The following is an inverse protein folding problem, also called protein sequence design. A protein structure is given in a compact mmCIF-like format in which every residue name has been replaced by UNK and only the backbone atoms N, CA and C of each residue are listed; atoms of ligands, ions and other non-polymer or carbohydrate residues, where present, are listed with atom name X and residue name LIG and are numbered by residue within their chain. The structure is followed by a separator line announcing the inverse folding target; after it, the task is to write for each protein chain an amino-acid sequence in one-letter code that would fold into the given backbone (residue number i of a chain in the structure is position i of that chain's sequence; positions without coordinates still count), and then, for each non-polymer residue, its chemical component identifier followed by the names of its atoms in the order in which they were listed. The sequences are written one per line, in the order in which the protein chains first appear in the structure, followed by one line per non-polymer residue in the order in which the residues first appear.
data_IF_031090905411
#
_entry.id   IF_031090905411
#
_cell.length_a   1.000
_cell.length_b   1.000
_cell.length_c   1.000
_cell.angle_alpha   90.00
_cell.angle_beta   90.00
_cell.angle_gamma   90.00
#
_symmetry.space_group_name_H-M   'P 1'
#
loop_
_entity.id
_entity.type
_entity.pdbx_description
1 polymer ?
#
# COMPACT_ATOMS: atom_id res chain seq x y z
N UNK A 1 -5.23 0.93 -28.76
CA UNK A 1 -4.68 -0.61 -29.09
C UNK A 1 -5.16 -1.31 -28.29
N UNK A 2 -5.22 -2.99 -28.43
CA UNK A 2 -5.53 -3.59 -27.79
C UNK A 2 -4.39 -5.05 -27.52
N UNK A 3 -4.17 -5.85 -27.04
CA UNK A 3 -3.27 -6.65 -26.43
C UNK A 3 -3.60 -7.85 -27.04
N UNK A 4 -2.79 -8.69 -28.13
CA UNK A 4 -2.92 -9.18 -29.55
C UNK A 4 -3.70 -10.49 -28.70
N UNK A 5 -3.56 -11.09 -26.85
CA UNK A 5 -4.38 -11.94 -26.64
C UNK A 5 -5.38 -11.52 -25.96
N UNK A 6 -5.82 -10.48 -26.15
CA UNK A 6 -6.92 -9.55 -25.45
C UNK A 6 -7.25 -9.76 -23.87
N UNK A 7 -5.99 -9.17 -23.83
CA UNK A 7 -6.09 -8.96 -21.85
C UNK A 7 -6.43 -7.65 -21.57
N UNK A 8 -6.05 -6.69 -22.13
CA UNK A 8 -6.37 -5.18 -22.06
C UNK A 8 -6.85 -4.09 -23.34
N UNK A 9 -7.02 -3.70 -23.31
CA UNK A 9 -7.14 -2.31 -24.17
C UNK A 9 -6.69 -0.96 -23.35
N UNK A 10 -6.11 -0.07 -24.39
CA UNK A 10 -5.56 1.13 -23.76
C UNK A 10 -5.49 2.04 -24.93
N UNK A 11 -5.53 3.00 -24.98
CA UNK A 11 -5.34 4.66 -25.38
C UNK A 11 -3.52 5.07 -25.23
N UNK A 12 -3.11 5.64 -26.18
CA UNK A 12 -1.60 6.15 -25.79
C UNK A 12 -1.49 7.18 -26.91
N UNK A 13 -0.38 8.23 -26.06
CA UNK A 13 0.17 9.04 -27.49
C UNK A 13 1.62 8.67 -27.29
N UNK A 14 1.84 8.60 -28.76
CA UNK A 14 3.29 8.34 -28.94
C UNK A 14 3.46 8.70 -30.70
N UNK A 15 4.98 8.86 -30.82
CA UNK A 15 5.26 9.66 -32.15
C UNK A 15 5.02 8.82 -32.89
N UNK A 16 5.20 7.31 -32.58
CA UNK A 16 4.90 6.18 -33.89
C UNK A 16 3.94 4.74 -33.19
N UNK A 17 3.49 3.91 -34.24
CA UNK A 17 2.51 2.95 -33.29
C UNK A 17 3.64 2.03 -32.27
N UNK A 18 3.06 2.00 -31.26
CA UNK A 18 3.74 1.05 -30.02
C UNK A 18 4.08 -0.17 -30.31
N UNK A 19 5.13 -0.88 -29.93
CA UNK A 19 5.11 -2.32 -30.03
C UNK A 19 4.51 -2.80 -28.52
N UNK A 20 4.38 -3.62 -28.54
CA UNK A 20 3.98 -4.97 -27.55
C UNK A 20 4.60 -6.23 -27.61
N UNK A 21 5.07 -6.53 -26.85
CA UNK A 21 6.02 -7.65 -26.43
C UNK A 21 5.53 -8.70 -25.40
N UNK A 22 4.62 -9.65 -25.35
CA UNK A 22 4.13 -11.00 -24.84
C UNK A 22 5.79 -11.51 -23.71
N UNK A 23 5.16 -11.22 -22.20
CA UNK A 23 6.34 -12.10 -21.27
C UNK A 23 5.37 -12.86 -20.51
N UNK A 24 6.11 -13.73 -19.54
CA UNK A 24 5.72 -14.45 -18.70
C UNK A 24 4.54 -13.07 -17.96
N UNK A 25 3.26 -13.64 -17.89
CA UNK A 25 2.54 -13.01 -16.74
C UNK A 25 2.89 -11.12 -16.59
N UNK A 26 3.52 -10.48 -17.79
CA UNK A 26 2.97 -9.37 -18.15
C UNK A 26 3.37 -8.96 -19.78
N UNK A 27 2.86 -7.90 -20.11
CA UNK A 27 2.91 -7.39 -21.74
C UNK A 27 3.95 -6.27 -21.21
N UNK A 28 4.97 -6.11 -22.40
CA UNK A 28 5.60 -4.91 -21.88
C UNK A 28 5.28 -4.01 -23.39
N UNK A 29 5.22 -2.55 -23.43
CA UNK A 29 4.66 -1.77 -24.35
C UNK A 29 5.95 -1.06 -24.59
N UNK A 30 6.62 -1.00 -25.66
CA UNK A 30 7.24 0.08 -25.95
C UNK A 30 6.84 1.08 -26.84
N UNK A 31 6.78 2.60 -26.42
CA UNK A 31 6.01 3.92 -26.60
C UNK A 31 7.52 5.00 -27.28
N UNK A 32 7.31 4.84 -28.65
CA UNK A 32 8.32 5.93 -29.45
C UNK A 32 7.46 7.12 -28.67
N UNK A 33 8.79 7.98 -27.99
CA UNK A 33 8.23 9.82 -27.95
C UNK A 33 9.07 10.43 -28.66
N UNK A 34 9.69 10.18 -29.89
CA UNK A 34 10.13 10.88 -30.81
C UNK A 34 12.02 11.42 -30.05
N UNK A 35 11.96 10.42 -28.73
CA UNK A 35 13.78 10.36 -28.37
C UNK A 35 13.97 9.26 -28.09
N UNK A 36 15.55 9.62 -28.15
CA UNK A 36 16.68 8.53 -28.42
C UNK A 36 15.75 7.18 -27.33
N UNK A 37 15.65 7.33 -26.60
CA UNK A 37 14.99 6.25 -25.66
C UNK A 37 13.36 6.41 -25.60
N UNK A 38 12.82 4.96 -25.91
CA UNK A 38 11.23 4.84 -26.27
C UNK A 38 11.35 4.66 -24.46
N UNK A 39 9.88 5.00 -24.27
CA UNK A 39 8.88 4.91 -23.00
C UNK A 39 8.73 3.53 -22.83
N UNK A 40 8.81 2.40 -22.03
CA UNK A 40 8.93 0.98 -21.57
C UNK A 40 7.97 1.14 -20.49
N UNK A 41 6.81 0.21 -21.18
CA UNK A 41 5.53 -0.28 -19.79
C UNK A 41 5.56 -1.23 -19.67
N UNK A 42 5.47 -2.03 -18.24
CA UNK A 42 4.62 -3.43 -18.35
C UNK A 42 3.22 -3.38 -17.38
N UNK A 43 2.57 -4.16 -18.85
CA UNK A 43 0.70 -4.23 -17.69
C UNK A 43 1.11 -5.70 -17.52
N UNK A 44 0.83 -5.41 -15.73
CA UNK A 44 1.00 -6.98 -15.46
C UNK A 44 -0.60 -7.93 -15.47
N UNK A 45 -0.49 -9.10 -14.91
CA UNK A 45 -2.50 -9.88 -14.94
C UNK A 45 -2.67 -9.86 -13.54
N UNK A 46 -1.37 -9.59 -12.67
CA UNK A 46 -1.56 -9.77 -11.17
C UNK A 46 -1.29 -8.86 -10.75
N UNK A 47 -1.88 -8.46 -9.41
CA UNK A 47 -1.49 -7.82 -8.54
C UNK A 47 0.15 -7.33 -7.88
N UNK A 48 0.49 -6.48 -8.14
CA UNK A 48 2.06 -6.42 -7.91
C UNK A 48 2.31 -5.56 -6.73
N UNK A 49 3.31 -5.72 -5.99
CA UNK A 49 4.47 -4.93 -4.63
C UNK A 49 4.59 -3.48 -5.39
N UNK A 50 3.96 -2.50 -5.12
CA UNK A 50 4.46 -1.09 -5.55
C UNK A 50 5.65 -0.59 -5.92
N UNK A 51 6.37 -0.80 -4.32
CA UNK A 51 7.19 -0.16 -3.60
C UNK A 51 8.73 -1.37 -4.30
N UNK A 52 8.24 -2.74 -4.05
CA UNK A 52 9.00 -3.77 -4.30
C UNK A 52 9.67 -4.06 -5.91
N UNK A 53 8.76 -3.57 -6.59
CA UNK A 53 8.31 -3.66 -8.07
C UNK A 53 9.52 -2.08 -9.04
N UNK A 54 9.30 -1.34 -7.68
CA UNK A 54 10.29 -0.40 -8.20
C UNK A 54 11.25 -0.35 -7.56
N UNK A 55 12.01 -1.47 -6.70
CA UNK A 55 13.23 -0.92 -6.18
C UNK A 55 13.74 -2.50 -7.10
N UNK A 56 13.01 -2.91 -7.32
CA UNK A 56 13.85 -4.35 -8.73
C UNK A 56 14.18 -3.65 -10.04
N UNK A 57 13.49 -2.23 -10.68
CA UNK A 57 13.62 -1.89 -11.50
C UNK A 57 15.53 -1.09 -11.32
N UNK A 58 15.39 -0.56 -9.78
CA UNK A 58 16.89 -0.16 -9.50
C UNK A 58 17.94 -1.37 -9.49
N UNK A 59 17.85 -2.46 -8.51
CA UNK A 59 18.43 -3.46 -8.27
C UNK A 59 18.66 -4.29 -10.32
N UNK A 60 18.09 -4.05 -10.73
CA UNK A 60 18.84 -4.16 -12.25
C UNK A 60 19.43 -3.86 -12.87
N UNK A 61 19.02 -2.03 -12.49
CA UNK A 61 19.85 -1.12 -13.36
C UNK A 61 21.13 -1.14 -12.66
N UNK A 62 21.48 -1.57 -11.52
CA UNK A 62 22.75 -1.63 -10.86
C UNK A 62 23.29 -2.92 -11.24
N UNK A 63 22.36 -4.25 -11.72
CA UNK A 63 23.31 -4.97 -12.29
C UNK A 63 24.37 -4.88 -13.31
N UNK A 64 23.90 -3.82 -14.05
CA UNK A 64 24.68 -3.40 -15.12
C UNK A 64 26.18 -3.05 -14.66
N UNK A 65 27.09 -3.16 -15.67
CA UNK A 65 28.63 -2.84 -15.15
C UNK A 65 28.63 -1.42 -15.08
N UNK A 66 29.34 -1.23 -13.79
CA UNK A 66 29.69 0.65 -13.70
C UNK A 66 28.47 1.30 -13.17
N UNK A 67 27.07 0.86 -13.31
CA UNK A 67 26.04 1.52 -12.87
C UNK A 67 25.90 1.38 -11.21
N UNK A 68 26.12 2.94 -10.62
CA UNK A 68 25.29 3.23 -9.09
C UNK A 68 24.51 3.89 -9.33
N UNK A 69 23.41 3.28 -8.44
CA UNK A 69 22.51 4.16 -8.16
C UNK A 69 22.54 5.05 -7.07
N UNK A 70 22.41 6.09 -7.04
CA UNK A 70 22.26 7.34 -5.75
C UNK A 70 21.09 7.43 -4.93
N UNK A 71 19.80 7.81 -5.80
CA UNK A 71 19.10 8.07 -5.03
C UNK A 71 17.24 6.80 -6.14
N UNK A 72 16.27 6.73 -5.22
CA UNK A 72 15.18 6.24 -5.44
C UNK A 72 14.06 6.90 -4.29
N UNK A 73 13.81 7.88 -5.00
CA UNK A 73 12.76 8.79 -4.31
C UNK A 73 11.43 9.01 -5.24
N UNK A 74 9.97 9.10 -4.47
CA UNK A 74 8.61 9.38 -5.07
C UNK A 74 8.69 10.90 -4.96
N UNK A 75 8.20 11.08 -5.92
CA UNK A 75 7.94 12.63 -6.52
C UNK A 75 6.35 13.25 -6.51
N UNK A 76 5.43 12.20 -6.80
CA UNK A 76 4.04 12.07 -6.78
C UNK A 76 3.41 10.96 -6.33
N UNK A 77 2.04 10.75 -5.59
CA UNK A 77 1.08 10.19 -5.49
C UNK A 77 -0.09 10.84 -5.66
N UNK A 78 -0.83 10.11 -6.78
CA UNK A 78 -2.10 10.34 -6.75
C UNK A 78 -3.30 9.24 -6.89
N UNK A 79 -4.64 9.44 -7.37
CA UNK A 79 -5.60 8.35 -7.85
C UNK A 79 -5.82 8.01 -9.51
N UNK A 80 -5.71 7.27 -10.22
CA UNK A 80 -5.88 7.31 -11.85
C UNK A 80 -6.71 6.31 -11.44
N UNK A 81 -7.99 6.78 -12.72
CA UNK A 81 -8.61 5.39 -12.95
C UNK A 81 -9.28 4.51 -11.48
N UNK A 82 -9.28 5.33 -10.47
CA UNK A 82 -9.78 4.05 -9.34
C UNK A 82 -8.57 3.64 -8.53
N UNK A 83 -7.22 3.43 -8.69
CA UNK A 83 -6.07 3.02 -8.55
C UNK A 83 -4.77 3.77 -8.24
N UNK A 84 -4.21 3.85 -6.91
CA UNK A 84 -3.03 4.75 -6.68
C UNK A 84 -1.85 4.61 -8.01
N UNK A 85 -1.02 5.50 -8.11
CA UNK A 85 -0.35 5.57 -8.82
C UNK A 85 0.64 6.24 -7.99
N UNK A 86 1.85 6.28 -8.21
CA UNK A 86 3.20 6.71 -7.60
C UNK A 86 4.49 6.90 -8.94
N UNK A 87 4.72 8.19 -8.69
CA UNK A 87 5.77 8.17 -9.65
C UNK A 87 7.28 8.31 -8.52
N UNK A 88 7.99 7.99 -9.03
CA UNK A 88 9.52 7.68 -8.61
C UNK A 88 10.63 8.46 -9.69
N UNK A 89 11.61 9.20 -9.36
CA UNK A 89 12.57 9.28 -9.41
C UNK A 89 14.15 8.55 -9.07
N UNK A 90 14.65 8.10 -9.96
CA UNK A 90 15.93 7.12 -9.48
C UNK A 90 17.19 7.90 -10.38
N UNK A 91 17.66 8.44 -9.66
CA UNK A 91 19.38 9.20 -9.82
C UNK A 91 20.38 7.72 -9.88
N UNK A 92 21.20 7.82 -10.83
CA UNK A 92 22.17 6.87 -11.17
C UNK A 92 23.39 7.61 -11.99
N UNK A 93 24.77 6.88 -11.83
CA UNK A 93 25.73 7.07 -11.96
C UNK A 93 26.40 5.72 -13.19
N UNK A 94 27.35 6.25 -14.25
CA UNK A 94 27.94 5.71 -14.51
C UNK A 94 29.14 5.80 -15.03
N UNK A 95 30.29 4.87 -14.58
CA UNK A 95 31.59 4.78 -14.49
C UNK A 95 31.66 5.13 -16.29
N UNK A 96 32.32 5.52 -17.19
CA UNK A 96 33.06 5.88 -18.42
C UNK A 96 34.25 5.07 -18.36
N UNK A 97 35.26 4.92 -19.64
CA UNK A 97 36.67 4.72 -19.93
C UNK A 97 37.30 5.80 -19.29
N UNK A 98 38.21 5.44 -18.45
CA UNK A 98 39.28 6.93 -17.57
C UNK A 98 38.59 8.10 -17.17
N UNK A 99 38.47 7.40 -15.84
CA UNK A 99 38.12 8.07 -14.52
C UNK A 99 36.65 8.86 -14.36
N UNK A 100 36.05 8.53 -15.48
CA UNK A 100 35.14 9.57 -15.73
C UNK A 100 33.53 8.87 -15.71
N UNK A 101 32.66 9.76 -15.40
CA UNK A 101 31.18 9.28 -14.28
C UNK A 101 29.86 10.10 -15.19
N UNK A 102 29.46 9.61 -15.96
CA UNK A 102 28.10 9.97 -16.33
C UNK A 102 26.83 10.08 -15.40
N UNK A 103 26.05 11.17 -15.25
CA UNK A 103 24.75 11.22 -14.47
C UNK A 103 23.74 10.98 -15.03
N UNK A 104 22.76 9.52 -14.58
CA UNK A 104 21.21 9.62 -15.41
C UNK A 104 19.98 9.71 -14.52
N UNK A 105 19.47 10.09 -15.22
CA UNK A 105 18.30 9.68 -14.40
C UNK A 105 16.73 9.20 -15.30
N UNK A 106 16.23 7.94 -14.48
CA UNK A 106 14.94 6.84 -14.39
C UNK A 106 14.19 7.95 -14.33
N UNK A 107 12.62 7.39 -14.73
CA UNK A 107 11.30 8.06 -14.08
C UNK A 107 10.52 7.00 -14.41
N UNK A 108 10.07 6.89 -12.71
CA UNK A 108 9.16 5.58 -13.10
C UNK A 108 8.24 5.80 -12.60
N UNK A 109 6.88 5.31 -13.01
CA UNK A 109 5.52 5.17 -12.67
C UNK A 109 5.04 3.81 -12.35
N UNK A 110 4.42 3.62 -11.11
CA UNK A 110 4.06 2.17 -10.59
C UNK A 110 2.37 2.46 -10.66
N UNK A 111 1.57 1.98 -11.07
CA UNK A 111 0.05 1.59 -10.59
C UNK A 111 -0.57 0.75 -10.49
N UNK A 112 -1.09 0.39 -8.71
CA UNK A 112 -0.88 -0.22 -8.35
C UNK A 112 -2.74 -1.01 -8.44
N UNK A 113 -3.11 -1.19 -9.33
CA UNK A 113 -4.83 -1.64 -9.54
C UNK A 113 -4.54 -3.30 -9.60
N UNK A 114 -5.60 -3.73 -9.10
CA UNK A 114 -5.66 -5.01 -8.90
C UNK A 114 -6.24 -5.64 -9.71
N UNK A 115 -6.55 -5.29 -11.05
CA UNK A 115 -6.62 -6.03 -12.23
C UNK A 115 -5.84 -6.01 -13.20
N UNK A 116 -5.16 -4.83 -13.39
CA UNK A 116 -4.10 -4.21 -14.68
C UNK A 116 -3.34 -3.21 -13.87
N UNK A 117 -2.27 -3.74 -13.03
CA UNK A 117 -1.06 -3.00 -12.70
C UNK A 117 -0.12 -2.60 -13.76
N UNK A 118 0.50 -1.35 -13.66
CA UNK A 118 0.85 -1.01 -14.17
C UNK A 118 2.67 -0.29 -14.04
N UNK A 119 3.62 -0.68 -14.85
CA UNK A 119 4.89 -0.32 -14.16
C UNK A 119 5.57 0.51 -15.38
N UNK A 120 6.16 1.47 -15.65
CA UNK A 120 6.45 2.41 -17.00
C UNK A 120 8.23 3.09 -16.13
N UNK A 121 8.75 2.81 -17.27
CA UNK A 121 9.87 3.24 -17.20
C UNK A 121 10.27 4.36 -18.60
N UNK A 122 11.12 5.70 -17.77
CA UNK A 122 11.68 6.23 -18.95
C UNK A 122 12.86 6.99 -18.23
N UNK A 123 13.99 6.12 -19.43
CA UNK A 123 15.70 6.74 -19.07
C UNK A 123 16.29 7.68 -20.16
N UNK A 124 15.71 9.09 -19.79
CA UNK A 124 16.29 10.38 -20.45
C UNK A 124 16.40 11.18 -19.55
N UNK A 125 16.96 12.46 -19.52
CA UNK A 125 17.59 14.01 -19.04
C UNK A 125 16.25 14.46 -19.62
N UNK A 126 15.61 15.51 -18.19
CA UNK A 126 13.91 16.10 -18.76
C UNK A 126 12.96 14.84 -19.04
N UNK A 127 12.35 15.89 -19.87
CA UNK A 127 10.59 15.11 -20.33
C UNK A 127 9.74 14.66 -18.78
N UNK A 128 9.98 15.27 -17.44
CA UNK A 128 9.37 14.63 -16.24
C UNK A 128 8.24 14.60 -16.48
N UNK A 129 7.61 15.42 -17.19
CA UNK A 129 6.23 16.29 -17.14
C UNK A 129 5.75 15.57 -18.47
N UNK A 130 6.18 15.24 -19.31
CA UNK A 130 5.74 13.93 -20.48
C UNK A 130 5.45 12.75 -20.13
N UNK A 131 6.39 12.32 -19.48
CA UNK A 131 6.71 11.15 -19.00
C UNK A 131 5.23 10.96 -17.98
N UNK A 132 5.29 11.74 -17.28
CA UNK A 132 4.21 11.92 -16.04
C UNK A 132 2.37 12.01 -16.95
N UNK A 133 2.56 13.24 -17.68
CA UNK A 133 1.05 12.86 -18.58
C UNK A 133 1.24 11.71 -19.39
N UNK A 134 1.73 11.22 -20.63
CA UNK A 134 1.93 9.88 -21.15
C UNK A 134 1.06 8.70 -20.40
N UNK A 135 1.86 8.49 -19.14
CA UNK A 135 1.58 7.32 -18.19
C UNK A 135 0.40 7.28 -17.23
N UNK A 136 -0.07 8.67 -17.54
CA UNK A 136 -1.62 9.03 -16.17
C UNK A 136 -2.65 8.67 -17.28
N UNK A 137 -2.35 9.17 -18.76
CA UNK A 137 -3.24 9.14 -19.60
C UNK A 137 -3.23 7.47 -20.31
N UNK A 138 -1.64 6.58 -20.13
CA UNK A 138 -2.28 5.38 -20.70
C UNK A 138 -2.70 4.87 -19.24
N UNK A 139 -2.59 5.28 -17.90
CA UNK A 139 -3.21 4.80 -16.72
C UNK A 139 -4.82 4.96 -16.64
N UNK A 140 -5.49 5.63 -17.60
CA UNK A 140 -6.70 6.31 -17.07
C UNK A 140 -7.40 5.38 -18.14
N UNK A 141 -7.09 5.07 -19.49
CA UNK A 141 -8.19 4.33 -20.33
C UNK A 141 -7.37 2.49 -20.46
N UNK A 142 -6.19 2.53 -19.28
CA UNK A 142 -6.09 0.98 -19.17
C UNK A 142 -7.48 0.12 -18.81
N UNK A 143 -7.73 -0.96 -19.11
CA UNK A 143 -8.88 -1.85 -18.85
C UNK A 143 -8.95 -3.10 -19.38
N UNK A 144 -10.08 -3.82 -18.33
CA UNK A 144 -9.31 -5.16 -18.76
C UNK A 144 -10.98 -5.22 -20.12
N UNK A 145 -10.46 -6.11 -21.54
CA UNK A 145 -12.05 -6.26 -22.00
C UNK A 145 -13.44 -6.86 -21.34
N UNK A 146 -14.30 -6.12 -21.60
CA UNK A 146 -15.35 -6.36 -21.26
C UNK A 146 -16.35 -5.25 -20.41
N UNK A 147 -17.19 -5.99 -19.58
CA UNK A 147 -17.95 -4.88 -18.65
C UNK A 147 -17.03 -4.67 -17.53
N UNK A 148 -17.07 -3.18 -17.83
CA UNK A 148 -16.21 -2.53 -16.75
C UNK A 148 -16.82 -3.48 -15.45
N UNK A 149 -15.57 -3.17 -13.89
CA UNK A 149 -16.06 -3.60 -12.83
C UNK A 149 -16.21 -2.34 -12.00
N UNK A 150 -17.21 -2.27 -10.97
CA UNK A 150 -18.12 -1.56 -10.93
C UNK A 150 -16.90 -0.99 -9.69
N UNK A 151 -16.48 0.50 -9.48
CA UNK A 151 -15.79 1.05 -8.31
C UNK A 151 -15.90 0.50 -7.34
N UNK A 152 -14.91 0.04 -6.35
CA UNK A 152 -14.99 -0.01 -4.73
C UNK A 152 -15.70 0.98 -4.40
N UNK A 153 -16.83 1.01 -3.41
CA UNK A 153 -18.04 1.80 -3.15
C UNK A 153 -16.84 2.72 -1.75
N UNK A 154 -16.28 2.01 -1.16
CA UNK A 154 -15.16 2.25 -0.47
C UNK A 154 -13.73 2.20 -1.12
N UNK A 155 -13.03 3.95 -0.99
CA UNK A 155 -11.84 3.67 -1.42
C UNK A 155 -11.21 5.04 -0.31
N UNK A 156 -9.96 4.83 -0.62
CA UNK A 156 -9.04 5.96 0.22
C UNK A 156 -7.63 5.90 0.01
N UNK A 157 -6.94 6.93 -0.78
CA UNK A 157 -5.78 7.06 -0.26
C UNK A 157 -4.71 7.75 0.64
N UNK A 158 -4.10 7.10 1.28
CA UNK A 158 -3.36 7.88 2.34
C UNK A 158 -1.28 8.09 1.78
N UNK A 159 -1.03 9.26 1.66
CA UNK A 159 0.38 9.42 1.29
C UNK A 159 1.22 9.18 2.47
N UNK A 160 2.51 8.42 2.79
CA UNK A 160 3.16 8.39 3.35
C UNK A 160 4.46 9.37 3.56
N UNK A 161 4.39 10.02 4.05
CA UNK A 161 5.94 11.15 4.12
C UNK A 161 6.76 10.25 5.41
N UNK A 162 8.35 10.86 4.48
CA UNK A 162 9.28 10.15 5.83
C UNK A 162 9.99 12.08 5.76
N UNK A 163 10.43 12.89 6.96
CA UNK A 163 11.06 13.44 7.18
C UNK A 163 10.30 14.69 6.17
N UNK A 164 8.80 14.92 5.97
CA UNK A 164 7.97 15.91 4.86
C UNK A 164 8.48 14.92 3.70
N UNK A 165 8.72 14.40 3.54
CA UNK A 165 9.04 13.83 1.88
C UNK A 165 8.45 12.57 1.13
N UNK A 166 8.21 12.71 -0.02
CA UNK A 166 6.91 11.67 -0.08
C UNK A 166 8.01 10.28 0.02
N UNK A 167 7.55 9.21 0.72
CA UNK A 167 8.10 8.03 0.73
C UNK A 167 7.05 6.86 0.10
N UNK A 168 5.89 6.79 0.27
CA UNK A 168 4.90 5.76 -0.51
C UNK A 168 3.54 6.12 0.00
N UNK A 169 2.68 5.05 -0.04
CA UNK A 169 1.14 5.41 0.15
C UNK A 169 0.31 4.19 1.08
N UNK A 170 -0.74 4.55 1.56
CA UNK A 170 -1.46 3.56 1.90
C UNK A 170 -2.91 3.24 1.06
N UNK A 171 -3.27 2.39 0.21
CA UNK A 171 -4.41 2.60 -0.64
C UNK A 171 -5.63 1.26 -0.01
N UNK A 172 -6.61 1.60 0.10
CA UNK A 172 -7.97 1.26 0.99
C UNK A 172 -8.93 1.29 0.33
N UNK A 173 -9.49 -0.05 0.08
CA UNK A 173 -10.90 -0.34 -0.79
C UNK A 173 -11.69 -1.17 0.41
N UNK A 174 -12.91 -0.76 0.20
CA UNK A 174 -13.82 -2.16 1.17
C UNK A 174 -15.24 -2.55 0.03
N UNK A 175 -15.94 -3.67 0.43
CA UNK A 175 -17.01 -3.73 -0.27
C UNK A 175 -17.70 -4.60 0.11
N UNK A 176 -18.89 -4.60 -0.05
CA UNK A 176 -19.97 -5.63 0.15
C UNK A 176 -19.73 -7.18 0.37
N UNK A 177 -19.67 -8.33 0.98
CA UNK A 177 -19.64 -9.69 0.35
C UNK A 177 -21.16 -10.20 0.44
N UNK A 178 -21.48 -11.17 -0.08
CA UNK A 178 -22.82 -11.90 0.32
C UNK A 178 -23.08 -11.77 1.77
N UNK A 179 -24.65 -12.16 2.15
CA UNK A 179 -24.39 -12.15 3.49
C UNK A 179 -24.49 -11.25 4.52
N UNK A 180 -24.34 -9.89 4.04
CA UNK A 180 -24.16 -9.08 4.80
C UNK A 180 -22.47 -8.67 5.12
N UNK A 181 -21.72 -9.38 4.91
CA UNK A 181 -20.14 -9.63 5.64
C UNK A 181 -19.66 -8.18 4.67
N UNK A 182 -18.62 -7.45 5.50
CA UNK A 182 -17.88 -6.76 4.05
C UNK A 182 -16.16 -7.17 4.36
N UNK A 183 -15.59 -6.88 3.23
CA UNK A 183 -14.07 -7.32 3.10
C UNK A 183 -14.07 -5.59 3.36
N UNK A 184 -12.80 -5.02 3.44
CA UNK A 184 -11.68 -4.38 3.69
C UNK A 184 -10.37 -5.03 3.39
N UNK A 185 -9.34 -4.07 2.47
CA UNK A 185 -8.33 -4.46 1.87
C UNK A 185 -7.58 -2.99 2.31
N UNK A 186 -6.34 -2.91 3.29
CA UNK A 186 -5.51 -2.08 2.83
C UNK A 186 -3.80 -2.48 2.26
N UNK A 187 -3.20 -1.47 1.39
CA UNK A 187 -2.13 -2.01 0.93
C UNK A 187 -1.49 -0.92 1.01
N UNK A 188 -0.25 -1.21 1.72
CA UNK A 188 0.44 -0.07 2.43
C UNK A 188 2.07 -0.48 1.06
N UNK A 189 2.37 0.96 0.68
CA UNK A 189 3.82 0.57 -0.05
C UNK A 189 4.83 1.82 0.28
N UNK A 190 5.78 1.62 0.57
CA UNK A 190 6.92 2.39 1.09
C UNK A 190 8.26 2.05 0.63
N UNK A 191 8.99 3.08 0.16
CA UNK A 191 9.99 3.30 -0.22
C UNK A 191 11.00 4.42 0.86
N UNK A 192 12.06 3.58 1.47
CA UNK A 192 13.05 3.82 2.87
C UNK A 192 14.04 4.47 2.27
N UNK A 193 15.01 5.12 2.71
CA UNK A 193 16.45 5.32 2.59
C UNK A 193 17.00 4.08 3.52
N UNK A 194 17.13 3.23 2.56
CA UNK A 194 18.10 1.65 3.23
C UNK A 194 19.60 2.01 4.19
N UNK A 195 20.18 1.75 5.00
CA UNK A 195 21.59 1.71 5.57
C UNK A 195 22.29 0.99 4.72
N UNK A 196 23.24 1.99 4.15
CA UNK A 196 25.00 1.28 3.45
C UNK A 196 24.26 0.73 2.42
N UNK A 197 23.38 0.14 2.45
CA UNK A 197 23.32 -0.39 1.11
C UNK A 197 22.55 -0.56 -0.32
N UNK A 198 21.45 0.71 -0.25
CA UNK A 198 20.75 0.96 -1.35
C UNK A 198 19.39 1.52 -0.70
N UNK A 199 18.41 1.84 -1.39
CA UNK A 199 17.03 2.40 -0.73
C UNK A 199 16.29 0.30 -0.66
N UNK A 200 15.30 0.57 0.81
CA UNK A 200 14.69 -0.49 1.11
C UNK A 200 13.35 -0.07 0.84
N UNK A 201 12.76 -1.31 0.34
CA UNK A 201 10.76 -1.18 -0.45
C UNK A 201 10.23 -1.94 0.65
N UNK A 202 8.98 -1.65 1.24
CA UNK A 202 8.26 -2.35 2.22
C UNK A 202 7.05 -2.41 1.59
N UNK A 203 6.66 -3.97 1.34
CA UNK A 203 4.78 -3.80 0.97
C UNK A 203 4.12 -4.77 1.85
N UNK A 204 2.98 -4.19 2.12
CA UNK A 204 2.45 -4.94 3.58
C UNK A 204 0.59 -4.86 2.86
N UNK A 205 0.26 -5.93 2.73
CA UNK A 205 -1.57 -6.09 2.63
C UNK A 205 -1.99 -6.50 3.90
N UNK A 206 -3.19 -6.14 4.16
CA UNK A 206 -3.92 -6.78 5.21
C UNK A 206 -5.28 -6.90 4.77
N UNK A 207 -5.83 -7.87 4.49
CA UNK A 207 -8.00 -8.05 4.56
C UNK A 207 -8.78 -8.42 5.45
N UNK A 208 -9.20 -7.08 5.50
CA UNK A 208 -10.30 -7.93 7.18
C UNK A 208 -11.54 -8.15 6.27
N UNK A 209 -12.16 -9.07 6.95
CA UNK A 209 -13.73 -9.71 6.71
C UNK A 209 -14.55 -9.58 7.85
N UNK A 210 -15.29 -9.19 7.45
CA UNK A 210 -16.22 -8.64 9.18
C UNK A 210 -17.57 -9.62 8.82
N UNK A 211 -18.17 -9.41 9.96
CA UNK A 211 -19.29 -9.78 9.61
C UNK A 211 -20.68 -8.89 9.53
N UNK A 212 -22.09 -8.31 9.39
CA UNK A 212 -23.27 -7.79 9.23
C UNK A 212 -23.15 -6.65 10.63
N UNK A 213 -22.46 -7.00 11.59
CA UNK A 213 -22.20 -6.57 12.82
C UNK A 213 -20.48 -5.98 13.07
N UNK A 214 -19.78 -5.96 11.97
CA UNK A 214 -19.01 -5.47 12.01
C UNK A 214 -17.56 -6.37 12.49
N UNK A 215 -17.88 -7.57 13.75
CA UNK A 215 -17.10 -7.92 14.24
C UNK A 215 -16.11 -8.80 13.30
N UNK A 216 -14.68 -8.93 13.37
CA UNK A 216 -13.81 -9.47 13.09
C UNK A 216 -14.49 -11.06 12.38
N UNK A 217 -14.40 -11.49 11.34
CA UNK A 217 -14.19 -13.13 10.82
C UNK A 217 -12.97 -13.95 10.63
N UNK A 218 -11.72 -12.99 9.55
CA UNK A 218 -10.89 -13.53 9.16
C UNK A 218 -10.00 -12.17 8.72
N UNK A 219 -8.88 -12.15 9.04
CA UNK A 219 -7.91 -11.03 8.77
C UNK A 219 -6.50 -11.87 8.18
N UNK A 220 -6.28 -11.11 7.14
CA UNK A 220 -4.71 -11.59 6.34
C UNK A 220 -3.89 -10.46 6.37
N UNK A 221 -2.88 -11.31 6.73
CA UNK A 221 -1.67 -10.16 6.95
C UNK A 221 -0.64 -10.89 5.55
N UNK A 222 -0.29 -9.90 4.70
CA UNK A 222 1.01 -9.98 4.13
C UNK A 222 2.20 -8.76 4.09
N UNK A 223 3.11 -9.73 4.30
CA UNK A 223 4.32 -7.94 4.43
C UNK A 223 5.69 -8.80 3.42
N UNK A 224 5.95 -7.65 2.76
CA UNK A 224 7.10 -7.80 1.83
C UNK A 224 8.03 -7.24 2.60
N UNK A 225 9.46 -7.09 2.34
CA UNK A 225 10.80 -6.51 1.89
C UNK A 225 11.90 -6.95 1.28
N UNK A 226 11.44 -5.62 0.72
CA UNK A 226 13.01 -5.76 -0.90
C UNK A 226 12.01 -6.80 -1.33
N UNK A 227 10.98 -7.10 -1.86
CA UNK A 227 10.09 -8.17 -2.76
C UNK A 227 10.48 -9.45 -2.29
N UNK A 228 10.84 -10.10 -1.49
CA UNK A 228 10.44 -10.96 -0.45
C UNK A 228 9.20 -10.73 0.97
N UNK A 229 8.75 -11.96 0.33
CA UNK A 229 7.49 -12.43 1.51
C UNK A 229 7.91 -12.15 2.97
N UNK A 230 8.38 -11.76 3.75
CA UNK A 230 8.46 -12.02 5.25
C UNK A 230 7.67 -12.44 5.95
N UNK A 231 6.45 -12.06 6.11
CA UNK A 231 5.25 -12.42 6.55
C UNK A 231 4.47 -12.73 5.96
N UNK A 232 3.17 -13.62 6.52
CA UNK A 232 2.14 -14.18 5.46
C UNK A 232 1.12 -14.97 6.58
N UNK A 233 0.37 -14.55 7.32
CA UNK A 233 -0.55 -15.12 8.48
C UNK A 233 -2.24 -14.39 8.06
N UNK A 234 -2.81 -15.75 8.25
CA UNK A 234 -4.56 -15.31 8.75
C UNK A 234 -4.69 -16.24 9.94
N UNK A 235 -5.47 -15.12 10.43
CA UNK A 235 -6.03 -14.76 11.35
C UNK A 235 -7.55 -14.97 11.29
N UNK A 236 -8.45 -16.06 11.57
CA UNK A 236 -9.75 -17.00 11.91
C UNK A 236 -10.63 -16.94 13.18
N UNK A 237 -11.61 -15.57 13.13
CA UNK A 237 -12.60 -16.59 14.42
C UNK A 237 -13.30 -17.53 14.43
N UNK A 238 -12.95 -18.61 15.64
CA UNK A 238 -13.66 -19.63 15.71
C UNK A 238 -15.44 -19.36 15.72
N UNK A 239 -15.79 -20.46 15.64
CA UNK A 239 -17.15 -20.20 15.87
C UNK A 239 -17.46 -21.62 17.22
N UNK A 240 -18.13 -20.75 17.92
CA UNK A 240 -18.86 -21.27 19.25
C UNK A 240 -19.39 -22.64 18.62
N UNK A 241 -18.90 -23.92 18.77
CA UNK A 241 -19.84 -25.09 18.47
C UNK A 241 -21.13 -25.08 19.34
N UNK A 242 -21.20 -24.38 20.68
CA UNK A 242 -22.64 -24.51 21.27
C UNK A 242 -22.57 -23.06 22.17
N UNK A 243 -23.75 -22.61 22.46
CA UNK A 243 -24.53 -21.39 22.99
C UNK A 243 -23.37 -21.35 24.33
N UNK A 244 -22.82 -20.25 24.72
CA UNK A 244 -22.09 -20.48 25.94
C UNK A 244 -22.77 -19.85 27.18
N UNK A 245 -22.31 -20.45 28.41
CA UNK A 245 -23.04 -20.63 29.48
C UNK A 245 -22.60 -19.54 30.33
N UNK A 246 -21.57 -18.51 30.01
CA UNK A 246 -20.86 -17.68 30.82
C UNK A 246 -20.57 -16.37 29.37
N UNK A 247 -19.78 -15.55 30.04
CA UNK A 247 -19.33 -14.10 29.03
C UNK A 247 -18.77 -14.95 28.12
N UNK A 248 -18.49 -15.41 26.54
CA UNK A 248 -17.63 -15.74 26.05
C UNK A 248 -16.19 -14.95 25.93
N UNK A 249 -15.17 -15.69 25.77
CA UNK A 249 -13.84 -15.59 25.00
C UNK A 249 -13.85 -15.89 24.20
N UNK A 250 -13.50 -15.04 22.91
CA UNK A 250 -13.72 -14.86 21.87
C UNK A 250 -12.46 -15.87 21.00
N UNK A 251 -12.19 -16.57 20.96
CA UNK A 251 -11.05 -17.59 20.02
C UNK A 251 -11.09 -17.68 18.73
N UNK A 252 -9.67 -17.20 18.47
CA UNK A 252 -9.09 -16.90 17.04
C UNK A 252 -8.42 -18.28 17.36
N UNK A 253 -7.90 -18.56 15.45
CA UNK A 253 -6.87 -19.40 15.01
C UNK A 253 -6.23 -18.73 14.39
N UNK A 254 -4.67 -18.97 14.01
CA UNK A 254 -3.85 -18.21 13.65
C UNK A 254 -3.20 -19.31 12.81
N UNK A 255 -2.48 -19.61 11.42
CA UNK A 255 -1.98 -19.87 10.47
C UNK A 255 -1.04 -19.36 9.85
N UNK A 256 -0.12 -19.71 9.53
CA UNK A 256 0.88 -19.57 8.27
C UNK A 256 2.31 -19.21 8.19
N UNK A 257 3.68 -18.21 8.08
CA UNK A 257 4.74 -18.40 8.46
C UNK A 257 5.51 -16.53 8.64
N UNK A 258 6.28 -16.90 9.09
CA UNK A 258 7.59 -15.62 9.15
C UNK A 258 8.85 -15.99 8.74
N UNK A 259 9.53 -15.47 7.80
CA UNK A 259 10.17 -16.06 6.81
C UNK A 259 10.29 -17.24 6.76
N UNK A 260 11.10 -18.38 7.28
CA UNK A 260 11.74 -19.46 6.76
C UNK A 260 10.14 -20.35 8.27
N UNK A 261 10.17 -19.18 9.30
CA UNK A 261 9.31 -20.09 10.70
C UNK A 261 7.80 -20.34 10.43
N UNK A 262 7.14 -21.80 10.23
CA UNK A 262 5.74 -21.78 10.44
C UNK A 262 4.77 -21.08 11.80
N UNK A 263 3.81 -20.29 11.52
CA UNK A 263 3.12 -20.34 12.49
C UNK A 263 1.64 -20.73 12.32
N UNK A 264 1.19 -21.16 13.88
CA UNK A 264 -0.14 -21.95 13.84
C UNK A 264 -0.17 -22.30 15.70
N UNK A 265 -1.75 -21.80 15.86
CA UNK A 265 -1.92 -22.02 17.25
C UNK A 265 -3.02 -21.08 16.83
N UNK A 266 -3.55 -20.99 18.87
CA UNK A 266 -4.98 -20.29 19.06
C UNK A 266 -4.82 -19.17 20.13
N UNK A 267 -5.41 -18.30 20.36
CA UNK A 267 -5.71 -17.20 21.17
C UNK A 267 -6.59 -16.97 21.80
N UNK A 268 -7.13 -16.01 22.76
CA UNK A 268 -8.65 -15.82 23.40
C UNK A 268 -8.64 -14.05 23.64
N UNK A 269 -9.65 -13.31 23.10
CA UNK A 269 -9.73 -12.11 23.43
C UNK A 269 -11.29 -12.07 24.02
N UNK A 270 -11.22 -11.17 25.19
CA UNK A 270 -12.44 -10.78 25.82
C UNK A 270 -13.55 -9.85 25.25
N UNK A 271 -12.85 -8.54 24.59
CA UNK A 271 -13.86 -7.96 23.76
C UNK A 271 -13.35 -8.34 22.08
N UNK A 272 -12.68 -9.27 21.35
CA UNK A 272 -12.58 -9.24 20.24
C UNK A 272 -11.01 -8.46 20.03
N UNK A 273 -11.00 -9.28 18.23
CA UNK A 273 -10.21 -8.33 17.80
C UNK A 273 -10.92 -6.80 16.90
N UNK A 274 -10.51 -5.63 17.23
CA UNK A 274 -11.19 -4.63 17.00
C UNK A 274 -10.95 -4.37 15.14
N UNK A 275 -11.88 -4.21 14.63
CA UNK A 275 -11.97 -3.89 12.97
C UNK A 275 -11.96 -2.21 13.00
N UNK A 276 -11.79 -1.69 12.05
CA UNK A 276 -11.17 -0.04 11.47
C UNK A 276 -12.81 0.65 12.42
N UNK A 277 -13.74 -0.22 11.73
CA UNK A 277 -15.17 0.22 11.72
C UNK A 277 -15.52 0.85 13.43
N UNK A 278 -14.75 -0.44 14.18
CA UNK A 278 -14.79 -0.46 15.87
C UNK A 278 -14.18 0.79 15.95
N UNK A 279 -13.00 0.86 15.84
CA UNK A 279 -11.61 1.97 16.14
C UNK A 279 -12.94 3.31 15.50
N UNK A 280 -13.32 3.39 14.65
CA UNK A 280 -13.84 4.76 14.27
C UNK A 280 -15.04 4.72 15.33
N UNK A 281 -15.74 4.28 15.22
CA UNK A 281 -16.87 4.17 16.32
C UNK A 281 -16.43 4.75 17.85
N UNK A 282 -15.14 4.25 18.07
CA UNK A 282 -15.12 3.89 19.51
C UNK A 282 -14.12 5.60 19.69
N UNK A 283 -13.53 5.88 18.32
CA UNK A 283 -13.40 7.25 18.23
C UNK A 283 -14.21 8.44 18.26
N UNK A 284 -15.33 8.51 17.25
CA UNK A 284 -16.33 9.41 17.01
C UNK A 284 -17.23 9.27 18.26
N UNK A 285 -17.79 8.32 18.98
CA UNK A 285 -18.82 7.93 20.18
C UNK A 285 -18.09 8.42 21.65
N UNK A 286 -16.41 7.85 21.13
CA UNK A 286 -15.90 7.84 23.04
C UNK A 286 -15.31 9.83 23.06
N UNK A 287 -14.63 9.09 22.18
CA UNK A 287 -13.47 10.44 22.63
C UNK A 287 -13.56 11.68 21.85
N UNK A 288 -14.53 11.86 20.64
CA UNK A 288 -14.75 13.29 20.42
C UNK A 288 -16.15 14.25 20.98
N UNK A 289 -16.81 13.33 21.01
CA UNK A 289 -17.98 13.73 21.62
C UNK A 289 -17.85 14.07 22.82
N UNK A 290 -16.75 13.22 23.89
CA UNK A 290 -15.93 13.68 24.89
C UNK A 290 -16.55 12.81 26.15
N UNK A 291 -17.03 11.91 26.08
CA UNK A 291 -17.76 10.68 26.90
C UNK A 291 -16.84 9.77 27.13
N UNK A 292 -15.40 10.03 26.64
CA UNK A 292 -14.37 9.37 26.96
C UNK A 292 -12.85 10.20 27.16
N UNK A 293 -12.24 10.07 28.07
CA UNK A 293 -10.61 10.31 27.68
C UNK A 293 -10.24 9.36 26.76
N UNK A 294 -9.91 8.18 27.11
CA UNK A 294 -9.34 7.13 26.27
C UNK A 294 -10.52 5.90 25.65
N UNK A 295 -9.88 5.13 24.86
CA UNK A 295 -11.08 3.93 24.63
C UNK A 295 -9.32 3.60 24.13
N UNK A 296 -9.49 1.46 24.37
CA UNK A 296 -9.06 0.64 24.73
C UNK A 296 -9.13 -0.44 23.05
N UNK A 297 -8.44 -1.05 22.62
CA UNK A 297 -8.80 -2.16 21.03
C UNK A 297 -7.54 -2.58 21.38
N UNK A 298 -7.86 -4.36 21.45
CA UNK A 298 -7.15 -5.57 21.12
C UNK A 298 -6.91 -5.27 19.50
N UNK A 299 -6.07 -5.30 18.95
CA UNK A 299 -5.30 -5.22 17.26
C UNK A 299 -4.79 -6.94 17.32
N UNK A 300 -5.10 -7.30 16.05
CA UNK A 300 -3.65 -8.35 15.85
C UNK A 300 -2.82 -8.04 14.98
N UNK A 301 -1.32 -8.12 15.37
CA UNK A 301 -0.32 -7.40 14.69
C UNK A 301 0.54 -8.35 14.90
N UNK A 302 0.71 -9.44 13.90
CA UNK A 302 1.28 -10.74 13.59
C UNK A 302 3.08 -10.95 13.75
N UNK A 303 3.38 -9.21 13.39
CA UNK A 303 4.93 -8.92 13.54
C UNK A 303 5.28 -8.97 14.71
N UNK A 304 4.78 -8.24 15.63
CA UNK A 304 5.03 -8.00 17.14
C UNK A 304 4.65 -9.25 17.92
N UNK A 305 3.46 -9.67 18.32
CA UNK A 305 2.90 -10.94 18.40
C UNK A 305 2.14 -11.49 17.49
N UNK A 306 2.52 -13.02 17.65
CA UNK A 306 1.66 -13.69 16.28
C UNK A 306 0.81 -14.67 17.51
N UNK A 307 0.95 -14.74 18.63
CA UNK A 307 -0.19 -15.31 19.24
C UNK A 307 -0.69 -15.13 20.57
N UNK A 308 -0.89 -13.37 20.46
CA UNK A 308 -2.15 -12.54 21.67
C UNK A 308 -2.19 -11.51 20.87
N UNK A 309 -3.54 -10.74 20.65
CA UNK A 309 -4.03 -9.47 20.64
C UNK A 309 -2.64 -8.15 21.20
N UNK A 310 -2.69 -7.17 20.66
CA UNK A 310 -1.92 -6.19 21.15
C UNK A 310 -2.41 -5.43 21.42
N UNK A 311 -2.49 -4.52 22.44
CA UNK A 311 -4.05 -3.21 23.24
C UNK A 311 -3.38 -2.18 22.44
N UNK A 312 -4.04 -1.60 22.08
CA UNK A 312 -3.53 -0.26 21.10
C UNK A 312 -5.13 0.91 22.24
N UNK A 313 -4.36 1.75 22.82
CA UNK A 313 -4.47 3.05 23.32
C UNK A 313 -5.13 4.54 22.61
N UNK A 314 -6.05 4.45 22.15
CA UNK A 314 -6.45 6.19 21.59
C UNK A 314 -6.55 7.09 23.00
N UNK A 315 -5.96 8.24 23.29
CA UNK A 315 -6.21 8.84 23.95
C UNK A 315 -6.94 10.29 23.28
N UNK A 316 -7.29 11.41 24.41
CA UNK A 316 -7.13 12.84 23.49
C UNK A 316 -6.03 13.45 24.05
N UNK A 317 -5.83 14.92 23.12
CA UNK A 317 -4.79 15.28 23.39
C UNK A 317 -5.41 16.97 23.69
N UNK A 318 -5.99 17.29 24.45
CA UNK A 318 -7.27 18.48 24.20
C UNK A 318 -5.97 19.76 23.91
N UNK A 319 -4.87 20.03 24.01
CA UNK A 319 -4.03 20.72 24.29
C UNK A 319 -3.30 21.07 22.70
N UNK A 320 -3.39 19.67 22.23
CA UNK A 320 -3.30 20.11 20.98
C UNK A 320 -4.22 20.21 19.44
N UNK A 321 -5.66 20.29 20.30
CA UNK A 321 -6.83 20.42 19.38
C UNK A 321 -7.87 19.15 19.70
N UNK A 322 -8.96 19.63 19.54
CA UNK A 322 -10.26 19.00 20.01
C UNK A 322 -10.51 17.38 19.47
N UNK A 323 -9.48 17.28 18.20
CA UNK A 323 -9.85 15.68 17.39
C UNK A 323 -8.12 15.78 17.44
N UNK A 324 -7.35 16.12 18.10
CA UNK A 324 -5.80 15.71 18.32
C UNK A 324 -5.96 14.40 19.28
N UNK A 325 -5.29 13.26 18.72
CA UNK A 325 -5.46 12.30 19.20
C UNK A 325 -3.62 11.35 19.75
N UNK A 326 -3.44 11.01 20.69
CA UNK A 326 -2.56 9.85 21.20
C UNK A 326 -2.49 8.32 20.73
N UNK A 327 -1.60 7.56 19.73
CA UNK A 327 -2.09 5.98 19.74
C UNK A 327 -0.86 5.76 20.14
N UNK A 328 -0.84 4.42 21.24
CA UNK A 328 -0.26 4.27 22.17
C UNK A 328 -0.52 2.40 21.90
N UNK A 329 0.91 1.79 21.25
CA UNK A 329 0.75 0.97 20.58
C UNK A 329 2.41 -0.30 21.45
N UNK A 330 1.89 -1.07 22.74
CA UNK A 330 3.32 -1.52 22.80
C UNK A 330 4.62 -0.10 23.53
N UNK A 331 5.38 -0.14 23.09
CA UNK A 331 6.30 0.84 23.79
C UNK A 331 6.26 2.21 22.27
N UNK A 332 5.38 2.14 21.18
CA UNK A 332 5.27 2.79 20.07
C UNK A 332 4.48 4.17 20.60
N UNK A 333 4.47 5.25 20.68
CA UNK A 333 3.60 6.35 20.50
C UNK A 333 3.53 6.95 19.31
N UNK A 334 2.27 7.30 18.69
CA UNK A 334 1.71 8.14 17.40
C UNK A 334 1.22 9.27 18.01
N UNK A 335 1.64 10.27 17.46
CA UNK A 335 0.66 11.54 17.19
C UNK A 335 -0.53 11.05 16.41
N UNK A 336 -2.18 11.25 16.66
CA UNK A 336 -2.87 11.60 15.45
C UNK A 336 -4.01 12.09 15.44
N UNK A 337 -4.84 12.53 14.30
CA UNK A 337 -5.76 13.59 14.67
C UNK A 337 -6.70 12.79 13.27
N UNK A 338 -8.02 12.80 14.33
CA UNK A 338 -9.16 12.32 13.53
C UNK A 338 -9.88 13.43 13.02
N UNK A 339 -10.64 12.76 12.22
CA UNK A 339 -12.00 13.49 11.48
C UNK A 339 -12.87 13.65 12.18
N UNK A 340 -14.47 14.32 11.44
CA UNK A 340 -15.76 14.02 12.44
C UNK A 340 -16.26 12.47 12.29
N UNK A 341 -15.95 11.60 11.14
CA UNK A 341 -16.49 10.37 11.14
C UNK A 341 -15.86 9.21 12.46
N UNK A 342 -14.99 10.44 12.96
CA UNK A 342 -13.96 9.18 13.87
C UNK A 342 -12.59 8.27 12.70
N UNK A 343 -12.56 8.71 11.29
CA UNK A 343 -11.52 8.32 10.80
C UNK A 343 -10.04 9.27 11.35
N UNK A 344 -9.02 8.19 11.09
CA UNK A 344 -7.65 8.95 11.60
C UNK A 344 -7.45 9.68 10.52
N UNK A 345 -7.27 11.43 9.86
CA UNK A 345 -7.12 11.85 8.74
C UNK A 345 -5.75 11.80 8.49
N UNK A 346 -4.59 12.29 9.61
CA UNK A 346 -3.44 12.14 9.77
C UNK A 346 -3.09 11.21 11.17
N UNK A 347 -1.44 10.96 10.83
CA UNK A 347 -0.35 10.29 11.76
C UNK A 347 1.02 10.60 11.65
N UNK A 348 1.39 10.25 13.06
CA UNK A 348 2.80 10.63 12.63
C UNK A 348 3.42 9.61 13.58
N UNK A 349 4.79 9.11 13.02
CA UNK A 349 5.64 8.33 14.07
C UNK A 349 7.36 8.21 13.59
N UNK A 350 7.42 7.66 15.25
CA UNK A 350 8.98 7.83 14.92
C UNK A 350 9.78 6.84 14.27
N UNK A 351 10.32 6.31 13.19
CA UNK A 351 10.94 5.13 12.81
C UNK A 351 12.55 5.60 13.24
N UNK A 352 13.22 4.26 13.17
CA UNK A 352 14.89 4.47 12.82
C UNK A 352 15.06 5.03 11.78
N UNK A 353 14.51 5.22 10.53
CA UNK A 353 15.29 6.32 9.14
C UNK A 353 14.47 7.48 9.77
N UNK A 354 13.33 7.71 10.68
CA UNK A 354 12.89 9.31 10.67
C UNK A 354 11.47 9.48 11.14
N UNK A 355 10.77 10.73 10.86
CA UNK A 355 9.70 10.67 11.01
C UNK A 355 8.89 10.23 10.16
N UNK A 356 7.92 9.43 10.02
CA UNK A 356 6.98 9.35 9.13
C UNK A 356 5.82 9.54 9.58
N UNK A 357 4.72 10.39 8.63
CA UNK A 357 3.59 10.75 8.77
C UNK A 357 2.61 10.14 7.36
N UNK A 358 1.52 9.55 7.93
CA UNK A 358 0.65 9.74 7.02
C UNK A 358 -0.71 10.48 6.62
N UNK A 359 -0.87 11.03 5.84
CA UNK A 359 -1.97 11.80 5.46
C UNK A 359 -3.32 11.12 4.32
N UNK A 360 -4.44 11.60 4.88
CA UNK A 360 -5.53 10.95 4.17
C UNK A 360 -5.58 12.08 3.06
N UNK A 361 -5.39 12.02 1.26
CA UNK A 361 -5.12 12.77 0.51
C UNK A 361 -6.72 12.37 -0.57
N UNK A 362 -7.23 11.92 -0.55
CA UNK A 362 -8.50 11.29 -1.19
C UNK A 362 -9.27 10.43 -0.58
N UNK A 363 -10.52 10.54 -0.33
CA UNK A 363 -11.73 9.28 -0.08
C UNK A 363 -13.31 9.79 -0.85
N UNK A 364 -13.54 7.92 -1.38
CA UNK A 364 -14.78 8.30 -1.91
C UNK A 364 -15.51 8.26 -0.50
N UNK A 365 -16.55 9.39 -0.89
CA UNK A 365 -17.31 9.62 0.47
C UNK A 365 -18.41 8.33 0.47
N UNK A 366 -18.54 7.92 1.48
CA UNK A 366 -19.74 6.60 1.61
C UNK A 366 -21.15 7.19 1.38
N UNK A 367 -22.00 6.33 0.34
CA UNK A 367 -23.17 7.00 -0.06
C UNK A 367 -23.99 7.42 1.44
#
# INVERSE_FOLDING_TARGET
MTSKEGIFTAEVEAAAAPRLTRHEGSTRLELPLGTEAPLSCFVYERPIDAAGAVLAVAKAAQGHKGVTVLSLAPTDVQVVAGAPVMFVDMDYEVATSGDSVSAGRLKLMVRASPELPLLCAHDQPGYARTFQRITTDLAATLQVPGKPRAPAPLAELRVLKLEGRLAGFDWRTGRSLDGGAQRTEVSTSLLLPGASNGPRAEDRTVTTVTDDKGELLEQRHAFAENGQLTLQVTLRRERPSKPPRVTPLITYRYEGRQGTRPLKGTFTSRTGIATEAMVRTGVREGLLTGEASEVLFDVYRPAESSSAPTEVVLRRTPAAGPRALTLTTGAIIEEARANASGALEWTERTLPEGRLTSELVHAVPTP
#
